data_IF_466916070741
#
_entry.id   IF_466916070741
#
_cell.length_a   1.000
_cell.length_b   1.000
_cell.length_c   1.000
_cell.angle_alpha   90.00
_cell.angle_beta   90.00
_cell.angle_gamma   90.00
#
_symmetry.space_group_name_H-M   'P 1'
#
loop_
_entity.id
_entity.type
_entity.pdbx_description
1 polymer ?
#
# COMPACT_ATOMS: atom_id res chain seq x y z
N UNK A 1 0.42 18.48 23.50
CA UNK A 1 -0.51 18.06 22.05
C UNK A 1 -1.85 18.12 21.89
N UNK A 2 -2.03 18.78 21.26
CA UNK A 2 -3.78 19.34 20.46
C UNK A 2 -4.46 18.16 21.10
N UNK A 3 -5.83 18.50 21.47
CA UNK A 3 -7.04 17.52 21.30
C UNK A 3 -7.34 17.05 20.05
N UNK A 4 -6.58 17.88 18.96
CA UNK A 4 -7.44 17.20 17.45
C UNK A 4 -6.32 16.29 17.37
N UNK A 5 -4.99 16.55 17.58
CA UNK A 5 -3.87 15.41 17.30
C UNK A 5 -4.72 13.80 18.54
N UNK A 6 -4.81 14.65 19.51
CA UNK A 6 -5.07 13.29 20.13
C UNK A 6 -6.19 12.24 20.03
N UNK A 7 -6.74 12.61 19.02
CA UNK A 7 -8.31 12.02 18.67
C UNK A 7 -7.71 11.56 17.22
N UNK A 8 -7.04 12.12 16.48
CA UNK A 8 -6.48 11.67 14.78
C UNK A 8 -6.13 10.00 15.33
N UNK A 9 -4.97 10.28 16.73
CA UNK A 9 -3.77 9.48 16.54
C UNK A 9 -4.74 8.06 17.78
N UNK A 10 -5.86 8.25 18.33
CA UNK A 10 -6.44 7.41 19.24
C UNK A 10 -7.53 6.90 18.29
N UNK A 11 -8.09 7.19 16.78
CA UNK A 11 -8.96 6.73 15.64
C UNK A 11 -8.16 6.01 14.97
N UNK A 12 -6.27 6.46 14.53
CA UNK A 12 -5.45 5.53 13.88
C UNK A 12 -5.37 4.27 14.85
N UNK A 13 -4.99 4.45 15.92
CA UNK A 13 -4.98 3.17 16.44
C UNK A 13 -5.76 2.06 16.60
N UNK A 14 -7.15 2.46 17.34
CA UNK A 14 -8.21 1.71 17.09
C UNK A 14 -8.37 0.99 15.41
N UNK A 15 -8.63 1.89 14.47
CA UNK A 15 -8.10 1.28 13.22
C UNK A 15 -7.71 0.00 13.29
N UNK A 16 -6.44 0.67 13.60
CA UNK A 16 -5.18 -0.32 13.10
C UNK A 16 -5.68 -1.70 13.86
N UNK A 17 -6.09 -1.33 15.14
CA UNK A 17 -6.26 -2.47 16.05
C UNK A 17 -7.06 -3.65 15.47
N UNK A 18 -8.19 -3.43 14.70
CA UNK A 18 -9.51 -3.71 14.08
C UNK A 18 -9.06 -4.37 12.76
N UNK A 19 -7.81 -4.05 12.15
CA UNK A 19 -8.03 -3.96 10.85
C UNK A 19 -7.56 -5.34 10.53
N UNK A 20 -7.20 -6.80 10.98
CA UNK A 20 -7.22 -7.87 10.29
C UNK A 20 -8.31 -9.07 10.89
N UNK A 21 -9.55 -8.39 11.37
CA UNK A 21 -10.83 -8.77 11.23
C UNK A 21 -11.87 -8.51 10.16
N UNK A 22 -12.07 -9.54 9.30
CA UNK A 22 -12.76 -9.05 8.00
C UNK A 22 -14.11 -8.41 8.56
N UNK A 23 -14.76 -9.53 9.28
CA UNK A 23 -16.31 -9.53 9.47
C UNK A 23 -16.13 -7.82 10.35
N UNK A 24 -15.29 -7.53 11.21
CA UNK A 24 -15.44 -5.98 11.72
C UNK A 24 -15.25 -4.77 10.85
N UNK A 25 -13.98 -5.24 9.98
CA UNK A 25 -13.50 -3.89 9.33
C UNK A 25 -14.06 -4.00 7.95
N UNK A 26 -14.42 -5.02 7.00
CA UNK A 26 -14.78 -4.85 5.76
C UNK A 26 -15.92 -3.91 5.72
N UNK A 27 -16.87 -4.52 6.24
CA UNK A 27 -18.31 -3.28 6.36
C UNK A 27 -17.95 -2.27 6.27
N UNK A 28 -17.15 -1.72 7.25
CA UNK A 28 -17.15 -0.38 8.27
C UNK A 28 -16.65 0.40 6.57
N UNK A 29 -15.49 -0.29 6.36
CA UNK A 29 -14.88 0.46 4.75
C UNK A 29 -15.98 -0.02 3.45
N UNK A 30 -16.92 -0.73 3.09
CA UNK A 30 -17.75 -0.83 2.20
C UNK A 30 -18.54 0.09 2.38
N UNK A 31 -19.41 0.59 4.02
CA UNK A 31 -20.04 1.92 3.73
C UNK A 31 -19.60 3.68 3.75
N UNK A 32 -18.12 3.26 3.77
CA UNK A 32 -16.86 4.57 2.88
C UNK A 32 -16.76 4.40 1.97
N UNK A 33 -17.30 3.35 0.84
CA UNK A 33 -16.90 3.64 -0.24
C UNK A 33 -17.94 4.49 -1.13
N UNK A 34 -17.53 6.06 -0.79
CA UNK A 34 -18.23 6.96 -2.09
C UNK A 34 -16.97 7.57 -2.86
N UNK A 35 -15.86 6.84 -2.23
CA UNK A 35 -14.47 7.85 -3.40
C UNK A 35 -14.55 6.89 -4.38
N UNK A 36 -14.28 7.32 -5.78
CA UNK A 36 -14.07 6.50 -6.95
C UNK A 36 -12.53 6.18 -6.58
N UNK A 37 -11.87 6.35 -6.17
CA UNK A 37 -10.26 6.08 -5.59
C UNK A 37 -10.46 5.87 -3.86
N UNK A 38 -11.58 5.25 -3.12
CA UNK A 38 -11.45 4.57 -2.03
C UNK A 38 -11.53 2.98 -1.92
N UNK A 39 -11.22 2.68 -0.95
CA UNK A 39 -10.90 0.81 -0.80
C UNK A 39 -11.68 0.55 -1.98
N UNK A 40 -11.15 -0.28 -2.76
CA UNK A 40 -12.12 -1.52 -3.45
C UNK A 40 -12.38 -2.51 -3.05
N UNK A 41 -12.85 -3.09 -1.92
CA UNK A 41 -13.45 -4.14 -1.19
C UNK A 41 -13.66 -5.71 -1.69
N UNK A 42 -12.58 -6.28 -1.76
CA UNK A 42 -12.81 -7.67 -2.21
C UNK A 42 -14.19 -8.36 -1.96
N UNK A 43 -14.90 -9.02 -3.10
CA UNK A 43 -15.90 -9.77 -2.92
C UNK A 43 -15.38 -10.89 -3.92
N UNK A 44 -17.02 -11.52 -4.29
CA UNK A 44 -16.93 -12.56 -4.93
C UNK A 44 -16.93 -12.39 -6.82
N UNK A 45 -17.06 -11.13 -7.33
CA UNK A 45 -16.35 -10.77 -8.54
C UNK A 45 -15.14 -10.34 -8.75
N UNK A 46 -14.33 -10.15 -7.56
CA UNK A 46 -12.93 -9.29 -7.59
C UNK A 46 -12.05 -10.51 -8.81
N UNK A 47 -11.64 -10.01 -9.38
CA UNK A 47 -10.54 -11.32 -10.30
C UNK A 47 -9.29 -11.07 -9.58
N UNK A 48 -8.67 -9.80 -9.07
CA UNK A 48 -7.39 -9.77 -8.26
C UNK A 48 -7.55 -8.89 -6.73
N UNK A 49 -6.77 -9.09 -6.27
CA UNK A 49 -5.97 -8.21 -5.04
C UNK A 49 -5.34 -7.60 -5.39
N UNK A 50 -4.47 -6.35 -4.61
CA UNK A 50 -3.28 -5.69 -4.93
C UNK A 50 -2.93 -5.08 -3.65
N UNK A 51 -2.42 -5.39 -2.53
CA UNK A 51 -2.54 -4.85 -1.78
C UNK A 51 -1.25 -4.67 -0.58
N UNK A 52 -1.14 -3.27 -0.18
CA UNK A 52 -0.02 -3.21 0.67
C UNK A 52 -0.24 -2.15 1.97
N UNK A 53 0.95 -2.28 2.68
CA UNK A 53 0.83 -1.23 3.26
C UNK A 53 1.32 0.33 2.86
N UNK A 54 -0.15 1.20 3.40
CA UNK A 54 0.82 2.45 2.47
C UNK A 54 1.45 2.96 1.68
N UNK A 55 1.65 3.44 1.11
CA UNK A 55 2.90 4.54 -0.20
C UNK A 55 3.94 3.34 -0.36
N UNK A 56 3.13 2.02 -1.07
CA UNK A 56 4.41 0.85 -1.60
C UNK A 56 3.85 0.42 -2.40
N UNK A 57 3.47 1.53 -3.48
CA UNK A 57 3.11 1.49 -5.18
C UNK A 57 1.83 0.69 -5.41
N UNK A 58 0.86 0.31 -4.48
CA UNK A 58 0.11 0.15 -4.88
C UNK A 58 -0.91 0.79 -6.12
N UNK A 59 -0.63 2.09 -6.25
CA UNK A 59 -1.24 3.27 -7.22
C UNK A 59 -0.47 2.86 -8.49
N UNK A 60 0.45 2.66 -8.39
CA UNK A 60 1.20 2.35 -9.55
C UNK A 60 1.21 1.09 -10.51
N UNK A 61 0.63 -0.07 -9.39
CA UNK A 61 0.48 -1.33 -10.01
C UNK A 61 -0.88 -1.50 -10.52
N UNK A 62 -1.80 -0.61 -9.87
CA UNK A 62 -3.32 -0.58 -10.19
C UNK A 62 -3.45 0.04 -11.48
N UNK A 63 -2.40 1.29 -12.03
CA UNK A 63 -2.81 2.17 -13.02
C UNK A 63 -1.80 1.25 -14.23
N UNK A 64 -0.69 0.50 -14.01
CA UNK A 64 0.07 -0.36 -14.69
C UNK A 64 -0.83 -1.57 -15.16
N UNK A 65 -1.77 -1.99 -14.17
CA UNK A 65 -2.61 -3.19 -14.98
C UNK A 65 -3.76 -2.51 -15.78
N UNK A 66 -4.24 -1.58 -15.36
CA UNK A 66 -5.46 -0.82 -16.12
C UNK A 66 -4.74 -0.55 -17.44
N UNK A 67 -4.07 0.34 -17.84
CA UNK A 67 -3.35 0.27 -19.09
C UNK A 67 -3.19 -0.43 -19.92
N UNK A 68 -2.93 -1.83 -19.63
CA UNK A 68 -2.84 -2.40 -20.64
C UNK A 68 -4.05 -3.71 -20.70
N UNK A 69 -5.03 -3.65 -19.72
CA UNK A 69 -6.63 -4.04 -19.77
C UNK A 69 -6.95 -2.59 -18.84
N UNK A 70 -7.90 -1.67 -19.44
CA UNK A 70 -8.58 -0.52 -18.39
C UNK A 70 -9.77 -1.10 -17.87
N UNK A 71 -10.72 -1.95 -18.39
CA UNK A 71 -11.89 -2.69 -18.11
C UNK A 71 -12.53 -3.71 -17.81
N UNK A 72 -11.49 -4.79 -17.91
CA UNK A 72 -12.12 -6.25 -17.71
C UNK A 72 -11.53 -6.87 -16.70
N UNK A 73 -10.86 -6.34 -16.00
CA UNK A 73 -11.30 -6.81 -14.45
C UNK A 73 -11.20 -6.18 -13.05
N UNK A 74 -11.95 -6.99 -12.08
CA UNK A 74 -12.31 -6.07 -10.80
C UNK A 74 -11.57 -6.12 -10.37
N UNK A 75 -10.62 -5.03 -9.55
CA UNK A 75 -9.79 -4.91 -8.87
C UNK A 75 -9.52 -4.46 -7.04
N UNK A 76 -9.67 -5.37 -6.26
CA UNK A 76 -9.75 -4.82 -4.68
C UNK A 76 -8.51 -4.35 -4.49
N UNK A 77 -8.75 -3.17 -3.97
CA UNK A 77 -7.24 -2.58 -3.70
C UNK A 77 -7.20 -1.10 -2.59
N UNK A 78 -6.47 -0.68 -2.31
CA UNK A 78 -6.52 0.68 -1.44
C UNK A 78 -6.93 0.64 0.19
N UNK A 79 -7.58 -0.70 0.57
CA UNK A 79 -8.16 -0.96 1.51
C UNK A 79 -7.13 -0.97 3.03
N UNK A 80 -5.66 -1.06 2.55
CA UNK A 80 -4.25 -0.97 3.68
C UNK A 80 -4.58 -1.90 4.86
N UNK A 81 -5.49 -2.76 5.02
CA UNK A 81 -5.57 -3.48 5.89
C UNK A 81 -5.20 -5.40 5.81
N UNK A 82 -4.94 -6.28 6.63
CA UNK A 82 -4.50 -7.53 6.72
C UNK A 82 -6.26 -8.29 6.47
N UNK A 83 -7.22 -7.34 7.04
CA UNK A 83 -8.64 -7.77 6.34
C UNK A 83 -8.97 -7.90 5.18
N UNK A 84 -8.10 -7.36 3.99
CA UNK A 84 -8.74 -7.52 2.54
C UNK A 84 -8.16 -8.85 2.02
N UNK A 85 -6.69 -8.85 2.40
CA UNK A 85 -5.73 -9.80 2.38
C UNK A 85 -6.23 -11.70 2.88
N UNK A 86 -6.64 -11.46 4.09
CA UNK A 86 -7.29 -12.10 4.84
C UNK A 86 -8.60 -12.80 4.22
N UNK A 87 -9.34 -12.02 4.03
CA UNK A 87 -10.62 -12.37 2.99
C UNK A 87 -10.74 -12.89 1.50
N UNK A 88 -9.61 -12.24 0.49
CA UNK A 88 -9.37 -12.80 -0.29
C UNK A 88 -9.00 -14.15 -0.18
N UNK A 89 -8.01 -14.28 0.60
CA UNK A 89 -7.26 -15.81 0.41
C UNK A 89 -8.76 -16.48 1.20
N UNK A 90 -9.46 -16.28 2.07
CA UNK A 90 -10.43 -17.19 2.08
C UNK A 90 -11.55 -17.25 1.01
N UNK A 91 -11.72 -16.68 0.02
CA UNK A 91 -12.62 -16.70 -1.39
C UNK A 91 -11.40 -17.40 -2.52
N UNK A 92 -10.34 -17.58 -2.16
CA UNK A 92 -9.23 -18.04 -3.32
C UNK A 92 -9.39 -17.07 -4.36
N UNK A 93 -8.99 -15.90 -4.05
CA UNK A 93 -9.04 -14.92 -5.31
C UNK A 93 -7.47 -14.93 -5.44
N UNK A 94 -7.19 -14.55 -6.81
CA UNK A 94 -5.40 -13.56 -7.02
C UNK A 94 -5.12 -12.59 -6.17
N UNK A 95 -4.15 -12.93 -5.24
CA UNK A 95 -3.51 -11.91 -4.52
C UNK A 95 -1.98 -11.77 -4.99
N UNK A 96 -1.71 -10.41 -5.04
CA UNK A 96 -0.41 -9.42 -4.86
C UNK A 96 -0.20 -8.69 -3.61
N UNK A 97 0.80 -9.30 -2.93
CA UNK A 97 1.45 -8.81 -1.58
C UNK A 97 2.42 -7.78 -1.92
N UNK A 98 2.47 -6.39 -1.98
CA UNK A 98 3.52 -5.33 -2.15
C UNK A 98 4.03 -5.20 -1.10
N UNK A 99 5.39 -5.60 -0.82
CA UNK A 99 5.97 -5.29 0.56
C UNK A 99 7.30 -4.19 0.17
N UNK A 100 7.38 -2.85 0.40
CA UNK A 100 8.21 -2.37 0.79
C UNK A 100 9.16 -2.33 2.03
N UNK A 101 10.32 -1.54 2.14
CA UNK A 101 11.66 -1.24 3.15
C UNK A 101 10.32 -0.65 4.39
N UNK A 102 10.43 -1.06 5.67
CA UNK A 102 9.44 -0.35 6.73
C UNK A 102 9.71 1.28 7.04
N UNK A 103 11.17 1.76 6.98
CA UNK A 103 11.69 3.22 6.87
C UNK A 103 11.16 4.17 6.00
N UNK A 104 11.14 3.19 4.16
CA UNK A 104 11.06 3.93 3.26
C UNK A 104 9.45 4.31 3.26
N UNK A 105 8.39 3.45 3.54
CA UNK A 105 7.36 3.04 3.59
C UNK A 105 6.70 4.02 4.53
N UNK A 106 7.39 3.96 5.83
CA UNK A 106 6.67 4.86 7.03
C UNK A 106 6.55 6.15 6.96
N UNK A 107 8.51 6.33 6.28
CA UNK A 107 8.77 7.96 6.49
C UNK A 107 7.45 8.68 5.06
N UNK A 108 7.52 7.71 3.87
CA UNK A 108 6.78 8.26 3.39
C UNK A 108 4.97 8.64 3.58
N UNK A 109 4.67 7.61 4.63
CA UNK A 109 3.24 7.71 4.94
C UNK A 109 3.01 8.88 6.15
N UNK A 110 3.93 9.07 6.85
CA UNK A 110 3.99 10.31 7.76
C UNK A 110 4.12 11.73 6.92
N UNK A 111 4.76 11.77 5.72
CA UNK A 111 4.45 12.97 4.71
C UNK A 111 3.06 13.11 4.68
N UNK A 112 2.04 12.55 4.33
CA UNK A 112 0.77 12.48 4.13
C UNK A 112 -0.13 12.42 5.58
N UNK A 113 0.23 11.75 6.42
CA UNK A 113 -0.28 12.06 7.52
C UNK A 113 1.06 12.62 8.98
N UNK A 114 1.42 13.92 8.55
CA UNK A 114 1.73 14.36 9.96
C UNK A 114 1.51 14.72 11.40
N UNK A 115 0.09 13.99 11.51
CA UNK A 115 -0.45 13.99 12.84
C UNK A 115 -0.12 12.31 13.61
N UNK A 116 0.10 11.51 12.73
CA UNK A 116 0.77 10.03 13.31
C UNK A 116 2.12 10.41 13.49
N UNK A 117 2.54 9.65 14.66
CA UNK A 117 3.18 9.18 15.52
C UNK A 117 4.60 8.26 14.57
N UNK A 118 5.85 8.53 14.52
CA UNK A 118 6.58 7.55 13.87
C UNK A 118 6.71 6.13 14.35
N UNK A 119 6.42 6.04 15.60
CA UNK A 119 6.09 4.54 16.63
C UNK A 119 5.19 4.01 16.14
N UNK A 120 3.45 4.93 16.26
CA UNK A 120 2.37 4.36 15.84
C UNK A 120 2.70 3.79 14.61
N UNK A 121 3.08 4.77 13.11
CA UNK A 121 3.28 4.26 11.84
C UNK A 121 3.89 2.98 11.85
N UNK A 122 5.05 3.07 12.37
CA UNK A 122 6.35 1.76 12.57
C UNK A 122 5.04 0.51 13.18
N UNK A 123 4.42 0.80 14.00
CA UNK A 123 3.75 -0.60 14.92
C UNK A 123 2.63 -0.77 13.63
N UNK A 124 1.67 -0.06 13.10
CA UNK A 124 0.96 -0.25 12.03
C UNK A 124 1.93 -0.95 10.95
N UNK A 125 2.67 -0.55 10.33
CA UNK A 125 3.11 -1.37 9.26
C UNK A 125 3.45 -2.77 9.93
N UNK A 126 4.20 -2.85 11.35
CA UNK A 126 4.50 -4.05 11.83
C UNK A 126 2.95 -5.06 11.60
N UNK A 127 2.24 -4.41 12.54
CA UNK A 127 0.93 -5.22 12.70
C UNK A 127 -0.04 -5.82 11.13
N UNK A 128 0.12 -4.88 10.39
CA UNK A 128 -0.45 -5.06 8.79
C UNK A 128 0.67 -6.43 8.01
N UNK A 129 1.85 -6.47 8.02
CA UNK A 129 2.50 -7.48 7.76
C UNK A 129 2.99 -8.85 8.42
N UNK A 130 2.42 -8.61 10.44
CA UNK A 130 2.57 -10.14 10.99
C UNK A 130 1.29 -10.92 10.64
N UNK A 131 0.19 -10.13 10.78
CA UNK A 131 -0.58 -10.52 10.53
C UNK A 131 -0.90 -11.62 9.00
N UNK A 132 -0.54 -10.90 7.97
CA UNK A 132 -0.84 -12.32 6.47
C UNK A 132 0.70 -12.39 6.88
N UNK A 133 1.56 -12.43 7.72
CA UNK A 133 2.94 -13.58 7.21
C UNK A 133 2.43 -15.29 7.61
N UNK A 134 2.01 -15.40 8.52
CA UNK A 134 1.11 -17.37 8.26
C UNK A 134 0.21 -17.19 6.57
N UNK A 135 -0.02 -16.81 5.70
CA UNK A 135 -0.98 -16.81 5.05
C UNK A 135 -0.07 -16.37 3.44
N UNK A 136 1.70 -16.25 3.89
CA UNK A 136 2.39 -16.18 2.35
C UNK A 136 2.13 -17.28 1.36
N UNK A 137 2.18 -18.41 1.93
CA UNK A 137 1.81 -19.43 1.18
C UNK A 137 0.09 -18.82 0.14
N UNK A 138 -0.43 -18.16 0.10
CA UNK A 138 -1.76 -17.82 -0.05
C UNK A 138 -1.54 -16.44 -1.04
N UNK A 139 -0.25 -15.99 -1.35
CA UNK A 139 0.02 -14.44 -2.18
C UNK A 139 0.88 -14.72 -2.99
N UNK A 140 0.99 -14.16 -4.24
CA UNK A 140 2.13 -13.63 -4.52
C UNK A 140 3.03 -12.60 -4.19
N UNK A 141 3.79 -12.25 -3.55
CA UNK A 141 4.71 -11.31 -2.81
C UNK A 141 5.70 -10.82 -3.59
N UNK A 142 5.58 -9.46 -3.94
CA UNK A 142 6.49 -8.37 -4.66
C UNK A 142 7.04 -7.83 -4.09
N UNK A 143 8.72 -7.07 -4.17
CA UNK A 143 9.08 -5.80 -3.57
C UNK A 143 8.35 -4.37 -4.46
N UNK A 144 8.78 -3.33 -3.40
CA UNK A 144 8.28 -1.89 -4.27
C UNK A 144 9.35 -2.35 -5.61
N UNK A 145 10.17 -2.50 -5.40
CA UNK A 145 11.66 -2.30 -6.54
C UNK A 145 10.69 -3.27 -7.78
N UNK A 146 10.88 -4.39 -7.72
CA UNK A 146 9.75 -5.50 -8.17
C UNK A 146 8.90 -4.61 -9.06
N UNK A 147 7.84 -3.67 -8.06
CA UNK A 147 6.53 -3.46 -8.58
C UNK A 147 6.73 -2.44 -9.79
N UNK A 148 7.81 -1.49 -9.94
CA UNK A 148 8.76 -0.04 -10.22
C UNK A 148 9.20 -0.57 -11.44
N UNK A 149 10.06 -1.49 -11.58
CA UNK A 149 10.91 -1.96 -12.78
C UNK A 149 10.45 -2.85 -13.86
N UNK A 150 9.44 -3.87 -13.20
CA UNK A 150 8.79 -4.89 -13.85
C UNK A 150 8.20 -5.71 -13.19
N UNK A 151 7.18 -4.89 -12.84
CA UNK A 151 5.74 -5.63 -12.61
C UNK A 151 5.10 -6.56 -13.79
N UNK A 152 5.30 -6.61 -15.13
CA UNK A 152 5.66 -7.42 -16.23
C UNK A 152 5.47 -9.15 -15.33
N UNK A 153 6.98 -8.90 -14.27
CA UNK A 153 7.19 -10.53 -14.13
C UNK A 153 6.09 -10.53 -12.30
N UNK A 154 6.02 -10.03 -12.48
CA UNK A 154 4.77 -9.66 -11.11
C UNK A 154 3.96 -10.74 -11.23
N UNK A 155 2.95 -10.36 -12.60
CA UNK A 155 1.94 -10.71 -13.22
C UNK A 155 1.84 -11.87 -13.89
N UNK A 156 2.94 -12.07 -14.83
CA UNK A 156 3.37 -13.67 -14.89
C UNK A 156 3.56 -14.83 -13.48
N UNK A 157 4.12 -14.41 -12.05
CA UNK A 157 3.94 -15.45 -11.18
C UNK A 157 2.23 -15.07 -10.86
N UNK A 158 1.40 -14.31 -10.95
CA UNK A 158 0.00 -14.31 -10.60
C UNK A 158 -0.70 -15.25 -11.50
N UNK A 159 0.00 -15.53 -12.64
CA UNK A 159 -0.91 -16.31 -13.58
C UNK A 159 -0.30 -17.82 -13.67
N UNK A 160 0.94 -17.76 -12.99
CA UNK A 160 1.52 -19.25 -13.04
C UNK A 160 0.82 -20.05 -11.86
N UNK A 161 0.63 -19.25 -10.91
CA UNK A 161 -0.01 -19.43 -9.38
C UNK A 161 -1.28 -19.60 -9.28
N UNK A 162 -1.73 -19.01 -10.01
CA UNK A 162 -3.95 -19.06 -9.86
C UNK A 162 -4.53 -19.49 -11.11
N UNK A 163 -3.44 -19.57 -12.17
CA UNK A 163 -4.34 -20.14 -13.58
C UNK A 163 -4.74 -19.17 -14.30
N UNK A 164 -4.62 -17.64 -13.98
CA UNK A 164 -5.09 -16.17 -14.66
C UNK A 164 -4.40 -16.16 -15.98
N UNK A 165 -4.96 -15.20 -16.68
CA UNK A 165 -4.43 -14.64 -17.49
C UNK A 165 -4.08 -13.50 -18.24
N UNK A 166 -3.83 -12.43 -16.96
CA UNK A 166 -3.51 -10.89 -16.61
C UNK A 166 -2.34 -11.02 -17.72
N UNK A 167 -2.64 -9.76 -18.80
CA UNK A 167 -1.96 -9.19 -19.98
C UNK A 167 -0.54 -8.94 -18.95
N UNK A 168 0.56 -9.05 -19.71
CA UNK A 168 2.07 -8.83 -19.24
C UNK A 168 2.12 -6.75 -19.73
N UNK A 169 2.43 -6.17 -18.01
CA UNK A 169 2.68 -4.90 -18.33
C UNK A 169 4.40 -4.80 -19.16
N UNK A 170 4.35 -3.97 -19.90
CA UNK A 170 5.75 -3.75 -20.45
C UNK A 170 6.34 -2.71 -19.79
N UNK A 171 7.48 -2.81 -19.10
CA UNK A 171 8.33 -1.85 -18.44
C UNK A 171 9.25 -1.00 -19.55
N UNK A 172 8.35 -0.24 -20.62
CA UNK A 172 9.21 0.77 -21.69
C UNK A 172 9.17 2.01 -20.70
N UNK A 173 10.06 3.36 -20.92
CA UNK A 173 9.95 4.75 -20.28
C UNK A 173 8.44 5.21 -21.02
N UNK A 174 8.00 5.04 -21.94
CA UNK A 174 6.26 5.42 -22.20
C UNK A 174 5.29 4.55 -21.59
N UNK A 175 5.45 3.67 -21.26
CA UNK A 175 4.56 2.95 -20.54
C UNK A 175 4.24 3.68 -19.24
N UNK A 176 5.94 3.67 -17.85
CA UNK A 176 6.38 4.10 -16.65
C UNK A 176 5.82 5.80 -17.05
N UNK A 177 5.76 6.67 -18.15
CA UNK A 177 4.89 8.00 -17.67
C UNK A 177 3.99 8.19 -18.33
N UNK A 178 3.34 7.47 -18.63
CA UNK A 178 1.75 6.94 -19.23
C UNK A 178 0.72 6.82 -17.62
N UNK A 179 1.14 5.99 -17.19
CA UNK A 179 1.02 5.34 -15.52
C UNK A 179 0.93 6.37 -14.80
N UNK A 180 2.39 7.48 -15.08
CA UNK A 180 2.33 8.98 -13.81
C UNK A 180 1.59 9.65 -14.58
N UNK A 181 1.48 10.09 -15.56
CA UNK A 181 0.08 10.64 -16.15
C UNK A 181 -0.98 10.63 -15.89
N UNK A 182 -1.51 9.33 -15.91
CA UNK A 182 -2.87 8.61 -15.41
C UNK A 182 -2.97 9.12 -14.07
N UNK A 183 -1.97 8.68 -12.75
CA UNK A 183 -2.19 9.04 -11.41
C UNK A 183 -2.02 10.64 -11.27
N UNK A 184 -1.48 11.62 -12.02
CA UNK A 184 -1.47 12.52 -11.46
C UNK A 184 -2.48 13.75 -12.38
N UNK A 185 -3.02 13.32 -13.48
CA UNK A 185 -4.30 13.41 -13.81
C UNK A 185 -5.78 13.18 -12.86
N UNK A 186 -5.41 11.82 -12.00
CA UNK A 186 -6.58 11.55 -10.83
C UNK A 186 -6.02 12.22 -9.53
N UNK A 187 -5.24 12.68 -8.81
CA UNK A 187 -4.39 13.34 -8.03
C UNK A 187 -5.29 14.69 -7.91
N UNK A 188 -5.65 15.61 -9.59
CA UNK A 188 -5.55 16.70 -10.08
C UNK A 188 -7.00 16.97 -9.56
N UNK A 189 -8.05 15.68 -10.19
CA UNK A 189 -9.76 15.54 -9.75
C UNK A 189 -9.37 15.92 -8.92
N UNK A 190 -8.84 15.19 -7.45
CA UNK A 190 -9.31 15.02 -6.31
C UNK A 190 -8.86 16.32 -5.10
N UNK A 191 -7.78 16.78 -5.40
CA UNK A 191 -7.70 17.74 -4.73
C UNK A 191 -7.58 19.10 -5.37
N UNK A 192 -7.64 18.93 -6.59
CA UNK A 192 -7.47 20.42 -7.29
C UNK A 192 -5.88 20.57 -7.48
N UNK A 193 -5.70 21.09 -8.90
CA UNK A 193 -3.92 21.39 -9.47
C UNK A 193 -3.16 22.12 -8.36
N UNK A 194 -3.65 22.82 -7.40
CA UNK A 194 -3.03 23.41 -6.34
C UNK A 194 -2.35 22.56 -5.04
N UNK A 195 -3.07 21.54 -4.72
CA UNK A 195 -3.04 20.62 -3.23
C UNK A 195 -2.36 19.26 -3.68
N UNK A 196 -2.30 18.89 -5.37
CA UNK A 196 -1.62 18.23 -5.59
C UNK A 196 0.17 18.10 -5.59
N UNK A 197 0.15 19.57 -6.02
CA UNK A 197 1.82 20.06 -5.94
C UNK A 197 2.59 20.38 -4.25
N UNK A 198 1.80 20.34 -3.66
CA UNK A 198 2.20 20.46 -2.16
C UNK A 198 2.58 18.93 -1.30
N UNK A 199 1.42 17.90 -1.98
CA UNK A 199 2.08 16.28 -1.10
C UNK A 199 2.12 14.98 -2.23
N UNK A 200 2.17 15.69 -3.31
CA UNK A 200 2.17 14.44 -4.50
C UNK A 200 2.99 14.39 -5.83
N UNK A 201 3.48 16.03 -6.13
CA UNK A 201 4.43 16.08 -7.01
C UNK A 201 5.78 16.42 -6.68
N UNK A 202 6.67 15.84 -7.54
CA UNK A 202 8.10 16.19 -7.22
C UNK A 202 8.78 17.23 -7.67
N UNK A 203 8.14 18.23 -6.95
CA UNK A 203 8.75 19.80 -6.92
C UNK A 203 9.16 20.12 -5.48
N UNK A 204 10.59 20.29 -5.04
CA UNK A 204 11.54 20.54 -4.13
C UNK A 204 10.79 21.88 -3.71
N UNK A 205 9.66 21.75 -2.65
CA UNK A 205 9.88 23.33 -1.77
C UNK A 205 10.49 22.98 -0.15
N UNK A 206 11.03 24.28 -0.22
CA UNK A 206 11.28 23.82 1.29
C UNK A 206 10.88 23.61 2.25
N UNK A 207 9.67 23.77 2.34
CA UNK A 207 8.52 22.70 3.36
C UNK A 207 8.51 21.44 3.42
N UNK A 208 8.75 21.04 2.12
CA UNK A 208 8.88 19.82 1.82
C UNK A 208 10.36 18.76 2.70
N UNK A 209 11.29 19.91 2.02
CA UNK A 209 12.97 19.08 2.79
C UNK A 209 13.04 19.18 4.45
N UNK A 210 12.07 20.32 5.12
CA UNK A 210 12.10 20.42 6.61
C UNK A 210 11.30 19.45 7.25
N UNK A 211 10.14 19.42 6.31
CA UNK A 211 9.29 18.18 7.07
C UNK A 211 9.68 16.95 6.50
N UNK A 212 10.72 16.48 5.53
CA UNK A 212 11.72 15.52 5.69
C UNK A 212 12.70 15.16 6.47
N UNK A 213 13.54 16.21 6.86
CA UNK A 213 14.24 16.21 7.66
C UNK A 213 13.48 15.94 9.29
N UNK A 214 12.74 16.67 9.57
CA UNK A 214 11.91 16.20 10.92
C UNK A 214 11.53 14.92 10.94
N UNK A 215 10.90 14.32 10.08
CA UNK A 215 10.49 12.81 9.65
C UNK A 215 11.61 11.83 9.99
N UNK A 216 12.78 12.58 9.35
CA UNK A 216 14.15 12.01 9.14
C UNK A 216 14.91 11.47 10.83
N UNK A 217 14.88 12.95 11.34
CA UNK A 217 14.83 12.82 13.12
C UNK A 217 14.56 12.19 14.00
N UNK A 218 12.90 12.16 13.65
CA UNK A 218 12.03 10.85 14.56
C UNK A 218 12.30 9.89 14.67
N UNK A 219 12.53 9.16 13.30
CA UNK A 219 13.42 8.10 12.57
C UNK A 219 14.62 7.70 13.63
N UNK A 220 15.24 8.75 13.07
CA UNK A 220 17.09 8.29 14.03
C UNK A 220 16.64 8.05 15.28
N UNK A 221 15.78 8.83 16.47
CA UNK A 221 15.13 7.81 17.87
C UNK A 221 14.55 6.89 17.95
N UNK A 222 14.38 5.95 16.68
CA UNK A 222 13.97 4.40 16.51
C UNK A 222 15.18 3.49 15.96
N UNK A 223 16.26 3.94 15.32
CA UNK A 223 17.20 3.37 14.82
C UNK A 223 17.89 2.08 16.24
N UNK A 224 18.11 1.43 15.73
CA UNK A 224 18.70 0.33 17.15
C UNK A 224 17.32 0.25 18.03
N UNK A 225 16.04 0.72 17.45
CA UNK A 225 15.56 0.09 18.91
C UNK A 225 14.88 -1.81 18.22
N UNK A 226 13.89 -2.61 19.44
CA UNK A 226 13.38 -3.43 19.28
C UNK A 226 12.35 -3.05 18.42
N UNK A 227 11.72 -1.67 18.32
CA UNK A 227 10.58 -1.88 17.48
C UNK A 227 11.43 -1.84 15.75
N UNK A 228 12.19 -1.22 15.39
CA UNK A 228 12.99 -1.61 14.40
C UNK A 228 13.42 -2.60 13.69
N UNK A 229 14.18 -3.04 14.68
CA UNK A 229 14.59 -4.57 14.69
C UNK A 229 13.37 -5.59 13.95
N UNK A 230 12.59 -5.11 14.91
CA UNK A 230 11.28 -6.35 14.38
C UNK A 230 10.55 -6.11 13.09
N UNK A 231 10.56 -4.86 12.85
CA UNK A 231 9.98 -4.65 11.83
C UNK A 231 11.14 -5.04 10.14
N UNK A 232 12.33 -4.49 10.46
CA UNK A 232 13.18 -5.05 9.07
C UNK A 232 13.30 -6.82 9.55
N UNK A 233 13.16 -7.44 10.33
CA UNK A 233 12.51 -9.10 10.72
C UNK A 233 11.69 -9.81 9.76
N UNK A 234 10.35 -8.44 10.10
CA UNK A 234 9.32 -9.12 9.16
C UNK A 234 9.18 -9.17 7.98
N UNK A 235 10.10 -7.80 7.74
CA UNK A 235 10.52 -7.32 6.15
C UNK A 235 11.20 -8.71 5.72
N UNK A 236 12.27 -8.80 6.32
CA UNK A 236 13.31 -9.96 5.77
C UNK A 236 12.83 -11.35 5.00
N UNK A 237 11.81 -11.81 6.41
CA UNK A 237 10.86 -12.96 6.23
C UNK A 237 9.97 -12.92 5.14
N UNK A 238 9.51 -11.97 4.84
CA UNK A 238 8.40 -11.69 4.05
C UNK A 238 9.22 -11.37 2.29
N UNK A 239 10.36 -10.88 2.41
CA UNK A 239 11.49 -11.28 1.57
C UNK A 239 11.36 -13.06 0.80
N UNK A 240 12.39 -13.81 1.98
CA UNK A 240 12.45 -14.80 1.61
C UNK A 240 11.20 -15.94 0.96
N UNK A 241 10.08 -15.48 1.55
CA UNK A 241 9.17 -16.07 1.14
C UNK A 241 8.56 -15.69 -0.15
N UNK A 242 9.30 -14.96 -0.27
CA UNK A 242 8.43 -13.84 -1.91
C UNK A 242 9.77 -14.90 -2.93
N UNK A 243 10.56 -15.59 -2.76
CA UNK A 243 11.28 -15.98 -3.52
C UNK A 243 11.41 -17.76 -3.70
N UNK A 244 10.55 -17.78 -2.96
CA UNK A 244 9.92 -19.46 -2.58
C UNK A 244 8.99 -19.59 -4.08
#
# INVERSE_FOLDING_TARGET
MNLRTAVVRTRYWVRTSISHIPALYLPLMRAKQRDPDGATIVGPHTDLVIEAFPRSGNTFAVAALRQVEPRRYDIAHHCHAPAQLIQAARLGKPIVLIVRRPRDSVLSFMIRHPEVAVRQALQSWIHFHEKVLPLTGRFVIASFEQVTADFGSVLDRVNGRFGTDFPRFEHTSGNVDACFAAIERRNALRFGDGVVQQTSVARPSAERHRRKLEIERHWAGLEGSRLERRAVHVYERLMREAER
#
